data_IF_265096262426
#
_entry.id   IF_265096262426
#
_cell.length_a   1.000
_cell.length_b   1.000
_cell.length_c   1.000
_cell.angle_alpha   90.00
_cell.angle_beta   90.00
_cell.angle_gamma   90.00
#
_symmetry.space_group_name_H-M   'P 1'
#
loop_
_entity.id
_entity.type
_entity.pdbx_description
1 polymer ?
#
# COMPACT_ATOMS: atom_id res chain seq x y z
N UNK A 1 -26.02 7.16 -8.97
CA UNK A 1 -25.74 5.59 -8.91
C UNK A 1 -24.36 5.30 -8.32
N UNK A 2 -24.56 5.76 -6.94
CA UNK A 2 -23.27 5.87 -5.95
C UNK A 2 -23.07 4.09 -6.15
N UNK A 3 -22.34 3.61 -7.08
CA UNK A 3 -21.25 2.37 -6.95
C UNK A 3 -20.51 2.83 -5.69
N UNK A 4 -21.18 2.28 -4.56
CA UNK A 4 -20.16 2.24 -3.45
C UNK A 4 -18.94 1.35 -3.78
N UNK A 5 -17.93 2.22 -4.30
CA UNK A 5 -16.26 1.17 -4.46
C UNK A 5 -15.96 0.88 -3.10
N UNK A 6 -16.46 -0.10 -2.17
CA UNK A 6 -15.84 -0.80 -1.24
C UNK A 6 -14.73 -0.32 -0.91
N UNK A 7 -13.99 0.58 -0.23
CA UNK A 7 -12.26 0.42 0.13
C UNK A 7 -12.05 -0.90 0.99
N UNK A 8 -10.97 -1.76 0.12
CA UNK A 8 -10.62 -2.69 1.19
C UNK A 8 -9.40 -2.14 1.69
N UNK A 9 -9.10 -2.48 3.21
CA UNK A 9 -7.98 -2.79 4.05
C UNK A 9 -6.88 -3.31 3.63
N UNK A 10 -5.65 -2.95 2.48
CA UNK A 10 -4.54 -3.68 2.48
C UNK A 10 -3.26 -3.04 3.57
N UNK A 11 -2.90 -4.45 3.45
CA UNK A 11 -1.26 -4.32 3.99
C UNK A 11 -0.48 -4.30 3.47
N UNK A 12 0.53 -3.61 3.01
CA UNK A 12 1.32 -3.41 2.31
C UNK A 12 2.86 -3.57 2.97
N UNK A 13 3.98 -4.15 2.57
CA UNK A 13 4.96 -4.37 3.04
C UNK A 13 6.01 -4.41 2.20
N UNK A 14 6.86 -3.86 2.42
CA UNK A 14 8.40 -3.58 2.03
C UNK A 14 9.69 -4.32 2.59
N UNK A 15 10.56 -4.96 2.62
CA UNK A 15 11.52 -5.66 3.02
C UNK A 15 10.78 -5.96 4.85
N UNK A 16 11.51 -5.52 6.22
CA UNK A 16 10.78 -5.51 6.99
C UNK A 16 9.84 -4.29 7.39
N UNK A 17 8.98 -3.26 6.72
CA UNK A 17 8.58 -2.21 7.09
C UNK A 17 6.90 -2.81 6.06
N UNK A 18 5.81 -2.29 6.99
CA UNK A 18 4.63 -2.69 6.41
C UNK A 18 3.68 -1.55 6.53
N UNK A 19 2.98 -0.87 5.75
CA UNK A 19 1.48 0.24 6.08
C UNK A 19 0.38 -0.62 6.11
N UNK A 20 -0.98 0.04 6.81
CA UNK A 20 -1.87 -0.37 6.31
C UNK A 20 -2.67 0.88 5.26
N UNK A 21 -3.39 0.56 4.46
CA UNK A 21 -3.84 1.23 3.79
C UNK A 21 -5.00 1.24 2.99
N UNK A 22 -6.53 2.00 2.60
CA UNK A 22 -7.60 1.98 2.10
C UNK A 22 -7.52 1.97 0.58
N UNK A 23 -7.74 1.33 -0.09
CA UNK A 23 -8.02 1.28 -1.48
C UNK A 23 -9.02 0.39 -1.96
N UNK A 24 -9.35 0.61 -3.33
CA UNK A 24 -10.31 0.05 -4.13
C UNK A 24 -9.24 -1.23 -5.28
N UNK A 25 -8.30 -0.88 -5.13
CA UNK A 25 -7.42 -1.70 -5.76
C UNK A 25 -5.96 -2.43 -5.13
N UNK A 26 -5.57 -3.73 -5.28
CA UNK A 26 -4.06 -3.86 -4.92
C UNK A 26 -3.01 -3.19 -5.25
N UNK A 27 -3.07 -2.37 -6.69
CA UNK A 27 -2.24 -1.61 -7.44
C UNK A 27 -2.38 -0.07 -6.81
N UNK A 28 -3.55 0.01 -6.72
CA UNK A 28 -3.96 1.58 -6.04
C UNK A 28 -3.05 1.33 -4.33
N UNK A 29 -3.61 0.72 -4.01
CA UNK A 29 -2.60 0.09 -2.31
C UNK A 29 -1.36 0.49 -2.52
N UNK A 30 -0.65 -0.59 -3.76
CA UNK A 30 1.30 -0.42 -3.45
C UNK A 30 1.47 1.45 -4.11
N UNK A 31 0.56 2.15 -4.80
CA UNK A 31 0.77 3.58 -4.76
C UNK A 31 0.88 4.13 -3.55
N UNK A 32 -0.41 4.35 -2.47
CA UNK A 32 -0.72 5.06 -1.20
C UNK A 32 0.18 4.46 -0.07
N UNK A 33 0.95 3.53 -0.03
CA UNK A 33 1.92 2.37 0.69
C UNK A 33 3.32 2.97 0.38
N UNK A 34 3.70 3.15 -1.02
CA UNK A 34 5.03 4.28 -1.41
C UNK A 34 4.70 5.68 -1.03
N UNK A 35 3.88 6.48 -0.84
CA UNK A 35 3.86 7.26 -0.71
C UNK A 35 3.62 7.94 1.19
N UNK A 36 3.25 7.32 1.89
CA UNK A 36 3.17 6.87 2.86
C UNK A 36 4.57 6.35 3.77
N UNK A 37 5.05 5.30 3.17
CA UNK A 37 6.46 4.89 3.46
C UNK A 37 7.82 5.98 3.35
N UNK A 38 7.29 6.56 2.48
CA UNK A 38 8.16 7.92 1.94
C UNK A 38 8.23 9.06 2.56
N UNK A 39 6.82 9.36 3.21
CA UNK A 39 6.88 10.27 4.58
C UNK A 39 7.07 9.60 5.78
N UNK A 40 7.18 8.08 5.64
CA UNK A 40 7.37 7.73 7.29
C UNK A 40 9.07 7.65 7.61
N UNK A 41 9.23 7.22 5.99
CA UNK A 41 10.90 7.35 5.84
C UNK A 41 11.56 8.49 5.01
N UNK A 42 11.63 9.25 5.39
CA UNK A 42 11.98 10.75 4.51
C UNK A 42 13.43 10.20 4.41
N UNK A 43 14.27 9.91 5.17
CA UNK A 43 15.61 9.64 4.62
C UNK A 43 15.72 8.37 3.34
N UNK A 44 14.98 7.77 3.43
CA UNK A 44 15.06 6.55 2.05
C UNK A 44 14.23 6.72 1.40
N UNK A 45 13.66 8.25 0.96
CA UNK A 45 12.52 8.85 -0.04
C UNK A 45 13.38 8.10 -1.29
N UNK A 46 14.55 8.68 -1.73
CA UNK A 46 14.93 8.22 -3.14
C UNK A 46 14.94 6.81 -3.56
N UNK A 47 14.98 5.68 -2.17
CA UNK A 47 14.59 4.54 -2.51
C UNK A 47 13.58 4.08 -2.77
N UNK A 48 12.48 4.27 -1.85
CA UNK A 48 11.13 3.87 -1.51
C UNK A 48 10.37 4.01 -3.13
N UNK A 49 10.42 5.30 -3.63
CA UNK A 49 10.13 5.73 -4.78
C UNK A 49 10.38 5.41 -6.04
N UNK A 50 11.87 5.09 -6.29
CA UNK A 50 12.23 3.94 -6.98
C UNK A 50 11.92 2.43 -6.92
N UNK A 51 11.61 2.12 -5.94
CA UNK A 51 11.53 0.74 -5.62
C UNK A 51 10.34 -0.32 -6.84
N UNK A 52 10.46 -1.19 -7.86
CA UNK A 52 9.54 -1.97 -8.22
C UNK A 52 8.14 -2.02 -7.63
N UNK A 53 7.38 -2.58 -8.35
CA UNK A 53 5.83 -3.05 -7.43
C UNK A 53 6.03 -4.40 -7.05
N UNK A 54 7.34 -4.97 -7.85
CA UNK A 54 7.12 -6.57 -7.55
C UNK A 54 8.14 -6.32 -6.34
N UNK A 55 8.81 -5.59 -5.24
CA UNK A 55 8.83 -5.52 -4.17
C UNK A 55 7.98 -5.31 -3.34
N UNK A 56 6.96 -4.76 -3.47
CA UNK A 56 6.34 -5.04 -2.49
C UNK A 56 4.62 -6.10 -2.28
N UNK A 57 4.95 -6.76 -1.21
CA UNK A 57 4.09 -7.54 -0.77
C UNK A 57 2.78 -6.75 -0.12
N UNK A 58 1.50 -7.30 -1.22
CA UNK A 58 0.27 -7.06 -1.01
C UNK A 58 -0.59 -8.24 -0.29
N UNK A 59 -1.09 -7.74 1.02
CA UNK A 59 -2.05 -8.39 1.70
C UNK A 59 -3.62 -7.70 1.81
N UNK A 60 -4.28 -8.20 1.38
CA UNK A 60 -5.86 -7.95 1.81
C UNK A 60 -6.54 -8.41 3.16
N UNK A 61 -6.73 -7.18 3.98
CA UNK A 61 -7.14 -7.21 5.02
C UNK A 61 -8.47 -7.13 5.20
N UNK A 62 -9.38 -7.24 4.04
CA UNK A 62 -10.68 -7.61 4.20
C UNK A 62 -11.08 -8.82 4.60
N UNK A 63 -12.26 -8.94 5.88
CA UNK A 63 -12.75 -10.24 6.73
C UNK A 63 -12.60 -11.43 5.81
N UNK A 64 -11.87 -12.22 6.07
CA UNK A 64 -11.83 -13.78 5.91
C UNK A 64 -12.89 -14.22 7.19
N UNK A 65 -14.63 -14.42 6.14
CA UNK A 65 -15.21 -14.98 7.04
C UNK A 65 -15.20 -15.81 8.24
#
# INVERSE_FOLDING_TARGET
>A
MDIGSQLHKYQVSVGHASVIVQSNSPVDAIRMAREKLCRDFPRLWDVISKLADSRFQVLDLWPTA
#
